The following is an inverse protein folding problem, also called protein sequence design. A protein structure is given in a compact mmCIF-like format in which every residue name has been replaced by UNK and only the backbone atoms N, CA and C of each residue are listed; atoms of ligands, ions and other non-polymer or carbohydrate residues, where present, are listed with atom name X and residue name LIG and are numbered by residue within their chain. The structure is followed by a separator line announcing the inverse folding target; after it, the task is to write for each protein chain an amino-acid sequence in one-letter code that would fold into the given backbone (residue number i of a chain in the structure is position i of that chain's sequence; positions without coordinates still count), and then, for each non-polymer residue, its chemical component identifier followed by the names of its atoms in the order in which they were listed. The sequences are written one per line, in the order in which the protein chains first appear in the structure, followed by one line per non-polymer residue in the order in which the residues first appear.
data_IF_715370292667
#
_entry.id   IF_715370292667
#
_cell.length_a   1.000
_cell.length_b   1.000
_cell.length_c   1.000
_cell.angle_alpha   90.00
_cell.angle_beta   90.00
_cell.angle_gamma   90.00
#
_symmetry.space_group_name_H-M   'P 1'
#
loop_
_entity.id
_entity.type
_entity.pdbx_description
1 polymer ?
#
# COMPACT_ATOMS: atom_id res chain seq x y z
N UNK A 1 -22.88 9.67 2.32
CA UNK A 1 -23.23 8.31 1.86
C UNK A 1 -23.53 8.36 0.73
N UNK A 2 -23.22 8.87 -0.32
CA UNK A 2 -23.88 9.08 -2.14
C UNK A 2 -22.10 8.35 -2.25
N UNK A 3 -21.48 9.15 -1.94
CA UNK A 3 -19.79 8.82 -2.15
C UNK A 3 -19.81 7.23 -1.49
N UNK A 4 -19.90 7.02 -1.22
CA UNK A 4 -19.34 5.57 -0.26
C UNK A 4 -20.41 4.55 -1.14
N UNK A 5 -21.73 4.55 -1.55
CA UNK A 5 -22.28 4.20 -2.68
C UNK A 5 -21.46 4.10 -3.90
N UNK A 6 -21.30 5.17 -4.30
CA UNK A 6 -20.38 5.01 -5.83
C UNK A 6 -19.28 4.60 -6.13
N UNK A 7 -18.26 4.72 -4.74
CA UNK A 7 -17.68 4.41 -4.90
C UNK A 7 -17.24 2.34 -4.78
N UNK A 8 -18.30 2.23 -3.84
CA UNK A 8 -18.23 0.88 -3.83
C UNK A 8 -18.90 0.36 -5.45
N UNK A 9 -19.90 0.91 -6.04
CA UNK A 9 -20.29 -0.01 -6.63
C UNK A 9 -19.07 0.36 -8.40
N UNK A 10 -18.60 1.40 -8.52
CA UNK A 10 -17.19 1.62 -9.03
C UNK A 10 -16.17 0.67 -8.67
N UNK A 11 -15.97 0.27 -7.55
CA UNK A 11 -14.18 -0.49 -7.21
C UNK A 11 -14.90 -1.80 -6.59
N UNK A 12 -15.37 -1.80 -6.27
CA UNK A 12 -16.04 -2.80 -5.20
C UNK A 12 -15.33 -3.05 -3.94
N UNK A 13 -15.32 -2.17 -3.77
CA UNK A 13 -14.30 -2.00 -2.50
C UNK A 13 -15.16 -0.87 -1.54
N UNK A 14 -15.06 -1.18 0.20
CA UNK A 14 -15.38 0.00 1.01
C UNK A 14 -14.79 0.82 1.02
N UNK A 15 -14.68 2.04 1.30
CA UNK A 15 -13.86 3.02 1.14
C UNK A 15 -12.27 2.97 1.65
N UNK A 16 -12.36 2.47 3.16
CA UNK A 16 -11.48 2.05 3.75
C UNK A 16 -10.68 1.37 3.15
N UNK A 17 -11.10 0.36 2.56
CA UNK A 17 -10.40 -0.72 1.62
C UNK A 17 -10.12 0.07 0.51
N UNK A 18 -10.60 0.82 -0.58
CA UNK A 18 -9.96 1.48 -1.67
C UNK A 18 -8.76 2.24 -1.04
N UNK A 19 -9.06 2.87 0.20
CA UNK A 19 -7.69 3.99 0.19
C UNK A 19 -6.57 2.90 0.63
N UNK A 20 -7.01 2.19 1.61
CA UNK A 20 -5.77 1.35 1.95
C UNK A 20 -4.94 0.36 0.80
N UNK A 21 -5.59 0.16 -0.48
CA UNK A 21 -5.32 0.18 -1.82
C UNK A 21 -4.20 0.81 -2.47
N UNK A 22 -4.94 2.57 -2.75
CA UNK A 22 -4.41 3.19 -3.01
C UNK A 22 -2.83 3.56 -2.44
N UNK A 23 -2.94 3.59 -1.22
CA UNK A 23 -1.69 3.69 -0.38
C UNK A 23 -0.68 2.49 -0.88
N UNK A 24 -1.26 1.07 -0.75
CA UNK A 24 -0.29 0.43 -0.75
C UNK A 24 0.77 0.50 -2.57
N UNK A 25 -0.16 0.65 -3.30
CA UNK A 25 0.03 1.50 -4.63
C UNK A 25 0.92 2.43 -4.51
N UNK A 26 1.03 3.19 -4.11
CA UNK A 26 1.59 4.29 -4.22
C UNK A 26 2.93 4.04 -2.69
N UNK A 27 2.83 3.27 -2.19
CA UNK A 27 4.38 2.68 -1.47
C UNK A 27 5.02 1.80 -2.62
N UNK A 28 4.40 0.65 -3.45
CA UNK A 28 5.38 0.05 -4.06
C UNK A 28 6.10 0.87 -5.13
N UNK A 29 5.21 1.70 -5.63
CA UNK A 29 6.13 2.72 -6.66
C UNK A 29 6.94 3.41 -5.96
N UNK A 30 6.92 3.71 -4.84
CA UNK A 30 8.12 4.41 -4.12
C UNK A 30 9.15 3.39 -3.60
N UNK A 31 8.99 1.88 -3.18
CA UNK A 31 10.06 1.13 -3.07
C UNK A 31 10.70 0.83 -4.01
N UNK A 32 10.22 0.92 -5.54
CA UNK A 32 11.00 0.95 -6.62
C UNK A 32 12.04 1.90 -7.11
N UNK A 33 11.51 2.74 -6.76
CA UNK A 33 12.58 4.07 -6.40
C UNK A 33 14.01 4.06 -6.18
N UNK A 34 13.66 2.82 -5.19
CA UNK A 34 14.68 2.31 -3.71
C UNK A 34 15.63 4.15 -3.18
N UNK A 35 15.05 5.24 -3.05
CA UNK A 35 15.64 6.04 -2.37
C UNK A 35 15.22 6.31 -1.04
N UNK A 36 14.26 5.70 -0.49
CA UNK A 36 13.16 5.75 1.24
C UNK A 36 13.43 4.50 1.73
N UNK A 37 13.49 4.55 2.72
CA UNK A 37 13.14 3.19 3.53
C UNK A 37 11.83 2.76 3.82
N UNK A 38 11.59 1.94 4.35
CA UNK A 38 10.60 0.95 4.40
C UNK A 38 9.98 1.68 5.36
N UNK A 39 10.16 1.87 5.97
CA UNK A 39 9.83 2.70 7.54
C UNK A 39 9.88 4.59 7.08
N UNK A 40 10.42 4.72 6.56
CA UNK A 40 9.92 6.26 5.53
C UNK A 40 8.80 6.14 4.42
N UNK A 41 8.73 5.10 3.72
CA UNK A 41 7.60 5.23 2.98
C UNK A 41 6.47 4.57 3.35
N UNK A 42 5.92 3.93 4.22
CA UNK A 42 4.72 3.65 5.59
C UNK A 42 4.27 5.18 5.80
N UNK A 43 5.50 6.01 6.29
CA UNK A 43 4.90 7.43 6.66
C UNK A 43 4.29 8.46 5.85
N UNK A 44 4.84 8.05 4.49
CA UNK A 44 5.04 8.87 3.43
C UNK A 44 3.47 8.84 2.81
N UNK A 45 2.79 7.38 2.92
CA UNK A 45 2.08 7.04 2.21
C UNK A 45 0.70 7.14 3.11
N UNK A 46 1.15 7.34 4.32
CA UNK A 46 -0.32 7.40 5.27
C UNK A 46 -0.19 6.39 6.41
N UNK A 47 0.49 5.51 6.47
CA UNK A 47 0.43 4.54 7.45
C UNK A 47 1.37 4.99 9.20
N UNK A 48 0.70 5.03 9.85
CA UNK A 48 1.05 5.29 11.52
C UNK A 48 2.02 4.29 12.03
N UNK A 49 2.02 3.14 11.14
CA UNK A 49 3.15 1.73 12.48
C UNK A 49 3.47 1.04 10.99
N UNK A 50 4.88 1.38 11.09
CA UNK A 50 5.94 0.44 9.54
C UNK A 50 5.15 -1.20 9.71
N UNK A 51 5.32 -1.59 11.24
CA UNK A 51 4.90 -2.75 11.32
C UNK A 51 3.36 -3.28 10.72
N UNK A 52 2.56 -2.45 11.08
CA UNK A 52 1.20 -2.66 9.90
C UNK A 52 1.03 -2.55 8.57
N UNK A 53 1.97 -1.30 8.36
CA UNK A 53 2.20 -1.21 6.90
C UNK A 53 2.60 -2.97 6.32
N UNK A 54 4.01 -3.13 6.73
CA UNK A 54 4.17 -4.19 6.65
C UNK A 54 3.61 -5.43 6.54
N UNK A 55 2.77 -5.70 7.36
CA UNK A 55 1.52 -6.77 7.14
C UNK A 55 0.67 -6.70 6.32
N UNK A 56 -0.10 -5.46 6.09
CA UNK A 56 -0.90 -5.20 4.96
C UNK A 56 -0.29 -5.42 3.63
N UNK A 57 0.98 -5.24 3.16
CA UNK A 57 1.64 -4.52 2.30
C UNK A 57 2.05 -6.75 1.66
N UNK A 58 2.06 -7.08 2.96
CA UNK A 58 2.55 -8.81 2.48
C UNK A 58 1.17 -9.53 2.29
N UNK A 59 -0.12 -8.91 2.69
CA UNK A 59 -1.11 -9.19 2.88
C UNK A 59 -1.89 -9.09 1.39
N UNK A 60 -1.47 -8.20 0.36
CA UNK A 60 -1.98 -7.53 -0.57
C UNK A 60 -0.86 -7.87 -1.61
N UNK A 61 0.00 -7.69 -1.52
CA UNK A 61 1.01 -8.55 -3.13
C UNK A 61 1.69 -9.69 -2.48
N UNK A 62 1.44 -10.49 -1.35
CA UNK A 62 1.90 -11.71 -1.02
C UNK A 62 3.23 -11.77 -1.06
N UNK A 63 3.84 -10.61 -0.60
CA UNK A 63 5.54 -10.61 -0.50
C UNK A 63 5.71 -9.20 0.64
N UNK A 64 6.57 -9.85 1.83
CA UNK A 64 6.68 -8.60 2.01
C UNK A 64 7.66 -7.43 1.37
N UNK A 65 7.49 -6.08 1.81
CA UNK A 65 7.86 -4.84 1.14
C UNK A 65 9.37 -5.32 0.82
N UNK A 66 10.51 -5.72 1.80
CA UNK A 66 11.91 -6.02 1.74
C UNK A 66 12.11 -7.27 0.82
N UNK A 67 11.07 -8.05 0.34
CA UNK A 67 11.27 -9.35 -1.17
C UNK A 67 10.49 -8.51 -2.39
N UNK A 68 9.60 -7.72 -1.83
CA UNK A 68 9.36 -6.65 -3.15
C UNK A 68 10.74 -6.22 -3.64
N UNK A 69 11.07 -5.35 -3.27
CA UNK A 69 12.30 -4.30 -3.65
C UNK A 69 13.32 -5.53 -3.92
N UNK A 70 13.85 -6.70 -3.87
CA UNK A 70 14.47 -7.65 -3.69
C UNK A 70 13.53 -8.04 -5.65
N UNK A 71 12.79 -8.42 -5.31
CA UNK A 71 12.52 -9.01 -6.43
C UNK A 71 12.76 -8.06 -7.89
N UNK A 72 11.88 -6.66 -7.63
CA UNK A 72 11.95 -5.96 -8.35
C UNK A 72 13.17 -5.68 -9.35
N UNK A 73 14.35 -5.74 -8.52
CA UNK A 73 15.88 -5.87 -9.41
C UNK A 73 16.22 -6.36 -10.73
N UNK A 74 15.28 -7.58 -10.85
CA UNK A 74 15.17 -8.20 -12.10
C UNK A 74 15.10 -7.84 -13.21
#
# INVERSE_FOLDING_TARGET
TSFYNKLKALTGYAPADYIRMIRLQHAAQLLKQKEYTITEIAEIVGFSDAKYFREVFKKYYNVSPSKFVNSDQE
#
